data_IF_296455056725
#
_entry.id   IF_296455056725
#
_cell.length_a   1.000
_cell.length_b   1.000
_cell.length_c   1.000
_cell.angle_alpha   90.00
_cell.angle_beta   90.00
_cell.angle_gamma   90.00
#
_symmetry.space_group_name_H-M   'P 1'
#
loop_
_entity.id
_entity.type
_entity.pdbx_description
1 polymer ?
#
# COMPACT_ATOMS: atom_id res chain seq x y z
N UNK A 1 -0.87 67.57 17.79
CA UNK A 1 -0.02 66.24 17.70
C UNK A 1 -1.56 64.86 18.01
N UNK A 2 -1.46 63.60 17.54
CA UNK A 2 -2.76 63.37 18.04
C UNK A 2 -2.69 63.11 19.53
N UNK A 3 -4.07 62.85 20.26
CA UNK A 3 -3.77 62.45 21.40
C UNK A 3 -4.40 61.22 21.40
N UNK A 4 -3.67 60.39 22.36
CA UNK A 4 -3.80 58.44 23.05
C UNK A 4 -4.84 58.67 23.09
N UNK A 5 -6.18 58.03 22.72
CA UNK A 5 -7.64 57.68 23.16
C UNK A 5 -7.85 56.41 23.87
N UNK A 6 -8.95 56.58 25.07
CA UNK A 6 -9.18 55.56 25.80
C UNK A 6 -10.02 54.51 25.24
N UNK A 7 -9.81 53.24 25.19
CA UNK A 7 -10.19 51.83 24.42
C UNK A 7 -11.87 51.81 25.54
N UNK A 8 -12.35 52.33 25.01
CA UNK A 8 -13.83 52.36 25.87
C UNK A 8 -15.51 52.67 24.68
N UNK A 9 -16.47 52.36 25.03
CA UNK A 9 -17.38 52.89 24.10
C UNK A 9 -17.46 54.19 24.12
N UNK A 10 -17.81 54.74 22.38
CA UNK A 10 -17.76 56.33 22.12
C UNK A 10 -19.48 56.71 22.21
N UNK A 11 -19.68 57.37 23.03
CA UNK A 11 -20.72 57.33 23.33
C UNK A 11 -21.54 58.73 22.50
N UNK A 12 -20.53 59.28 21.70
CA UNK A 12 -20.81 60.54 20.79
C UNK A 12 -21.28 59.62 19.53
N UNK A 13 -22.53 59.67 18.75
CA UNK A 13 -22.08 58.65 17.13
C UNK A 13 -21.60 59.01 16.03
N UNK A 14 -21.50 60.44 16.31
CA UNK A 14 -20.83 61.55 14.67
C UNK A 14 -19.25 60.85 15.50
N UNK A 15 -18.58 60.61 16.19
CA UNK A 15 -17.30 60.48 16.32
C UNK A 15 -17.21 59.17 16.15
N UNK A 16 -17.93 57.57 16.50
CA UNK A 16 -18.41 56.46 16.89
C UNK A 16 -18.12 56.36 15.50
N UNK A 17 -19.07 56.66 14.74
CA UNK A 17 -19.56 56.44 13.03
C UNK A 17 -18.11 57.09 12.23
N UNK A 18 -17.20 58.24 12.54
CA UNK A 18 -15.95 58.31 11.71
C UNK A 18 -14.81 57.28 11.77
N UNK A 19 -14.67 57.22 13.43
CA UNK A 19 -13.99 56.04 13.85
C UNK A 19 -14.41 54.61 13.03
N UNK A 20 -15.22 54.22 13.19
CA UNK A 20 -15.92 52.84 13.32
C UNK A 20 -15.20 52.73 10.78
N UNK A 21 -15.21 53.72 10.39
CA UNK A 21 -14.96 53.57 9.30
C UNK A 21 -13.35 53.66 8.99
N UNK A 22 -12.87 54.51 9.57
CA UNK A 22 -11.62 54.36 9.98
C UNK A 22 -10.93 53.03 10.38
N UNK A 23 -11.29 53.04 11.50
CA UNK A 23 -10.22 51.50 11.96
C UNK A 23 -10.86 50.26 10.98
N UNK A 24 -11.86 49.84 10.31
CA UNK A 24 -12.83 49.38 9.63
C UNK A 24 -11.13 49.00 8.63
N UNK A 25 -11.36 50.11 7.46
CA UNK A 25 -10.14 50.38 6.71
C UNK A 25 -8.81 50.12 7.04
N UNK A 26 -8.54 50.01 8.26
CA UNK A 26 -7.07 49.69 8.46
C UNK A 26 -7.33 48.40 9.21
N UNK A 27 -8.22 47.50 9.48
CA UNK A 27 -8.34 45.87 10.11
C UNK A 27 -8.19 45.41 8.53
N UNK A 28 -8.91 46.02 7.73
CA UNK A 28 -9.17 45.15 6.24
C UNK A 28 -7.59 45.38 5.65
N UNK A 29 -6.74 46.18 5.68
CA UNK A 29 -5.51 45.98 5.25
C UNK A 29 -4.32 45.98 5.70
N UNK A 30 -4.47 45.68 7.40
CA UNK A 30 -3.98 44.66 8.01
C UNK A 30 -3.80 42.77 8.05
N UNK A 31 -5.18 43.09 7.45
CA UNK A 31 -5.57 41.31 7.12
C UNK A 31 -4.74 41.08 5.96
N UNK A 32 -4.83 42.11 4.73
CA UNK A 32 -4.59 41.95 3.60
C UNK A 32 -2.97 42.12 3.56
N UNK A 33 -2.68 42.84 4.12
CA UNK A 33 -1.02 42.33 4.49
C UNK A 33 -0.68 41.14 5.30
N UNK A 34 -1.48 40.55 6.28
CA UNK A 34 -0.91 39.49 6.77
C UNK A 34 -1.04 37.87 5.85
N UNK A 35 -1.93 38.57 5.07
CA UNK A 35 -2.21 37.09 3.91
C UNK A 35 -0.86 37.27 3.04
N UNK A 36 -0.69 38.48 2.73
CA UNK A 36 0.16 38.35 1.49
C UNK A 36 1.62 38.22 2.24
N UNK A 37 1.47 38.71 3.63
CA UNK A 37 3.30 38.66 4.21
C UNK A 37 3.60 37.06 4.67
N UNK A 38 2.17 36.29 5.47
CA UNK A 38 2.58 35.18 5.91
C UNK A 38 2.18 33.94 5.01
N UNK A 39 1.69 34.30 4.04
CA UNK A 39 0.98 33.04 3.61
C UNK A 39 -0.29 32.33 4.18
N UNK A 40 -1.06 33.36 4.78
CA UNK A 40 -2.06 32.35 5.65
C UNK A 40 -3.42 32.84 5.21
N UNK A 41 -4.49 31.86 5.34
CA UNK A 41 -6.01 32.29 4.81
C UNK A 41 -6.82 33.20 6.30
N UNK A 42 -6.80 34.53 5.86
CA UNK A 42 -7.11 35.20 6.79
C UNK A 42 -8.58 36.10 6.70
N UNK A 43 -9.83 35.78 7.65
CA UNK A 43 -10.81 36.42 7.14
C UNK A 43 -11.52 37.46 8.31
N UNK A 44 -12.30 38.18 7.78
CA UNK A 44 -12.91 39.48 9.04
C UNK A 44 -14.75 39.59 8.95
N UNK A 45 -15.55 39.04 9.91
CA UNK A 45 -16.77 39.57 9.95
C UNK A 45 -16.64 40.11 10.85
N UNK A 46 -17.64 41.72 10.41
CA UNK A 46 -17.62 42.92 11.17
C UNK A 46 -18.90 43.34 11.35
N UNK A 47 -19.36 43.12 12.49
CA UNK A 47 -20.83 44.01 12.95
C UNK A 47 -20.60 45.33 13.05
N UNK A 48 -21.60 46.16 12.51
CA UNK A 48 -22.20 47.52 12.56
C UNK A 48 -23.65 47.83 13.35
N UNK A 49 -24.01 48.61 14.02
CA UNK A 49 -25.24 48.82 14.09
C UNK A 49 -25.80 49.70 13.20
N UNK A 50 -25.48 50.46 12.32
CA UNK A 50 -25.77 51.32 11.29
C UNK A 50 -26.01 50.05 9.92
N UNK A 51 -25.78 49.42 10.15
CA UNK A 51 -25.85 48.10 8.88
C UNK A 51 -26.99 46.93 9.66
N UNK A 52 -28.03 46.40 8.41
CA UNK A 52 -28.67 45.20 9.07
C UNK A 52 -27.81 44.16 8.71
N UNK A 53 -26.50 43.98 7.58
CA UNK A 53 -25.83 42.97 7.41
C UNK A 53 -24.36 42.99 7.50
N UNK A 54 -23.68 42.13 8.04
CA UNK A 54 -22.59 42.01 8.18
C UNK A 54 -21.47 42.76 7.32
N UNK A 55 -20.52 43.08 7.12
CA UNK A 55 -18.99 43.51 6.22
C UNK A 55 -18.65 41.96 6.41
N UNK A 56 -18.17 41.55 5.13
CA UNK A 56 -17.27 40.17 5.43
C UNK A 56 -16.06 40.09 4.59
N UNK A 57 -14.80 40.22 4.99
CA UNK A 57 -13.51 40.11 4.21
C UNK A 57 -12.97 39.18 4.40
N UNK A 58 -12.18 38.56 3.19
CA UNK A 58 -12.38 38.82 1.86
C UNK A 58 -14.50 38.34 1.55
N UNK A 59 -14.45 38.71 0.56
CA UNK A 59 -16.29 38.74 -0.11
C UNK A 59 -16.25 36.73 0.28
N UNK A 60 -17.43 36.70 0.80
CA UNK A 60 -18.16 35.03 0.85
C UNK A 60 -17.58 34.54 -0.10
N UNK A 61 -17.82 34.99 -1.55
CA UNK A 61 -17.20 33.81 -2.76
C UNK A 61 -15.52 33.75 -2.80
N UNK A 62 -14.64 34.94 -2.69
CA UNK A 62 -13.50 34.02 -2.04
C UNK A 62 -13.39 33.54 -1.39
N UNK A 63 -13.91 33.75 0.11
CA UNK A 63 -13.80 32.86 0.78
C UNK A 63 -14.25 31.01 0.79
N UNK A 64 -15.24 31.24 -0.22
CA UNK A 64 -15.45 29.85 -0.66
C UNK A 64 -14.79 29.05 -1.89
N UNK A 65 -14.35 30.18 -2.66
CA UNK A 65 -12.99 29.87 -3.34
C UNK A 65 -11.84 29.22 -2.45
N UNK A 66 -11.31 29.93 -1.70
CA UNK A 66 -10.56 29.52 -0.58
C UNK A 66 -10.66 28.07 0.05
N UNK A 67 -11.56 27.74 0.37
CA UNK A 67 -12.00 26.67 1.22
C UNK A 67 -12.08 25.39 0.26
N UNK A 68 -12.37 26.04 -1.21
CA UNK A 68 -12.77 24.82 -2.58
C UNK A 68 -10.93 24.18 -3.10
N UNK A 69 -9.88 24.67 -2.24
CA UNK A 69 -8.91 23.81 -2.09
C UNK A 69 -9.21 22.28 -1.57
N UNK A 70 -9.70 21.62 -2.67
CA UNK A 70 -10.17 20.35 -2.63
C UNK A 70 -8.43 19.62 -2.69
N UNK A 71 -7.02 20.19 -2.35
CA UNK A 71 -6.29 19.32 -2.63
C UNK A 71 -5.93 18.70 -1.31
N UNK A 72 -6.35 19.47 0.02
CA UNK A 72 -6.28 18.53 0.62
C UNK A 72 -6.80 17.11 1.00
N UNK A 73 -7.84 17.77 0.58
CA UNK A 73 -8.88 16.16 0.82
C UNK A 73 -8.32 15.13 -0.13
N UNK A 74 -8.34 15.58 -1.12
CA UNK A 74 -7.41 15.20 -2.21
C UNK A 74 -6.57 14.38 -1.82
N UNK A 75 -5.45 14.75 -1.45
CA UNK A 75 -4.81 14.15 -0.51
C UNK A 75 -5.23 13.31 0.82
N UNK A 76 -5.60 13.57 1.62
CA UNK A 76 -6.00 12.43 2.24
C UNK A 76 -7.14 11.15 1.86
N UNK A 77 -7.62 11.63 0.81
CA UNK A 77 -8.22 10.38 0.09
C UNK A 77 -7.42 9.44 -0.46
N UNK A 78 -6.58 10.25 -1.00
CA UNK A 78 -5.18 9.08 -2.03
C UNK A 78 -4.32 8.53 -0.95
N UNK A 79 -4.29 9.23 0.34
CA UNK A 79 -3.23 8.44 1.48
C UNK A 79 -4.06 7.47 1.97
N UNK A 80 -5.57 7.48 2.31
CA UNK A 80 -6.53 6.37 2.70
C UNK A 80 -6.61 5.34 1.63
N UNK A 81 -6.49 5.86 0.21
CA UNK A 81 -6.20 4.43 -0.57
C UNK A 81 -5.11 3.62 -0.45
N UNK A 82 -3.79 4.66 -0.74
CA UNK A 82 -3.12 3.84 -0.44
C UNK A 82 -2.78 3.05 0.28
N UNK A 83 -2.85 3.08 1.86
CA UNK A 83 -2.82 2.44 2.78
C UNK A 83 -3.75 1.44 3.25
N UNK A 84 -5.63 1.66 2.44
CA UNK A 84 -5.59 0.47 2.35
C UNK A 84 -5.42 -0.77 1.27
N UNK A 85 -4.97 -0.30 0.26
CA UNK A 85 -4.21 -1.19 -0.75
C UNK A 85 -3.18 -1.98 -0.44
N UNK A 86 -2.27 -1.62 0.42
CA UNK A 86 -1.54 -2.32 0.80
C UNK A 86 -2.14 -3.27 2.16
N UNK A 87 -3.06 -3.00 2.63
CA UNK A 87 -3.56 -3.67 3.99
C UNK A 87 -4.57 -4.78 3.37
N UNK A 88 -4.73 -4.74 2.19
CA UNK A 88 -5.54 -5.67 1.63
C UNK A 88 -4.55 -6.83 1.14
N UNK A 89 -3.03 -6.08 0.28
CA UNK A 89 -1.98 -6.78 -0.25
C UNK A 89 -1.71 -7.78 1.34
N UNK A 90 -1.47 -6.77 2.32
CA UNK A 90 -0.93 -7.67 3.39
C UNK A 90 -1.84 -8.84 3.84
N UNK A 91 -3.20 -8.34 4.11
CA UNK A 91 -3.78 -9.77 4.06
C UNK A 91 -4.53 -10.66 3.23
N UNK A 92 -4.19 -10.57 1.86
CA UNK A 92 -4.00 -11.76 1.09
C UNK A 92 -2.66 -12.43 1.32
N UNK A 93 -1.35 -11.56 1.44
CA UNK A 93 -0.80 -12.39 1.45
C UNK A 93 -0.10 -13.27 2.80
N UNK A 94 -1.29 -13.26 3.51
CA UNK A 94 -1.19 -13.59 5.17
C UNK A 94 -1.83 -14.75 4.71
N UNK A 95 -3.32 -14.78 3.82
CA UNK A 95 -4.44 -15.93 3.64
C UNK A 95 -3.72 -16.66 2.86
N UNK A 96 -2.95 -16.73 1.96
CA UNK A 96 -2.03 -17.51 1.24
C UNK A 96 -1.37 -18.54 2.29
N UNK A 97 -0.38 -17.03 3.08
CA UNK A 97 0.39 -18.75 3.82
C UNK A 97 -0.29 -19.09 4.50
N UNK A 98 -1.21 -18.70 5.42
CA UNK A 98 -2.16 -19.40 6.15
C UNK A 98 -2.49 -20.86 5.76
N UNK A 99 -3.36 -20.27 4.64
CA UNK A 99 -3.94 -21.81 3.94
C UNK A 99 -2.83 -22.52 3.08
N UNK A 100 -1.95 -22.27 3.10
CA UNK A 100 -0.51 -23.05 2.72
C UNK A 100 0.28 -23.80 4.06
N UNK A 101 0.14 -23.39 5.05
CA UNK A 101 0.35 -24.04 6.29
C UNK A 101 -0.42 -25.01 6.75
N UNK A 102 -2.15 -24.48 6.59
CA UNK A 102 -2.84 -25.74 7.02
C UNK A 102 -2.78 -27.04 5.64
N UNK A 103 -2.62 -26.80 4.62
CA UNK A 103 -2.22 -27.93 3.16
C UNK A 103 -1.35 -28.38 3.81
N UNK A 104 -0.05 -28.22 4.31
CA UNK A 104 1.20 -28.73 5.36
C UNK A 104 1.02 -29.76 6.38
N UNK A 105 0.04 -28.83 7.38
CA UNK A 105 -0.74 -29.87 8.40
C UNK A 105 -1.42 -31.21 7.59
N UNK A 106 -2.55 -30.81 7.14
CA UNK A 106 -3.30 -32.13 6.95
C UNK A 106 -2.64 -32.84 5.99
N UNK A 107 -1.33 -33.04 5.50
CA UNK A 107 -0.48 -33.74 5.25
C UNK A 107 -0.33 -34.62 6.02
N UNK A 108 0.27 -33.93 7.27
CA UNK A 108 1.10 -34.50 8.33
C UNK A 108 0.29 -35.41 8.82
N UNK A 109 -0.68 -34.85 9.01
CA UNK A 109 -1.94 -35.62 9.81
C UNK A 109 -3.49 -35.38 9.63
N UNK A 110 -3.41 -36.50 8.97
CA UNK A 110 -4.91 -36.78 7.69
C UNK A 110 -6.16 -36.09 9.22
N UNK A 111 -6.07 -36.67 10.25
CA UNK A 111 -7.30 -36.49 11.44
C UNK A 111 -7.61 -35.26 11.49
N UNK A 112 -6.27 -34.42 11.63
CA UNK A 112 -6.51 -32.78 12.15
C UNK A 112 -7.40 -31.44 11.33
N UNK A 113 -7.77 -31.97 9.82
CA UNK A 113 -9.08 -31.70 9.50
C UNK A 113 -10.16 -31.22 9.95
N UNK A 114 -11.04 -31.38 11.32
CA UNK A 114 -12.08 -31.94 11.72
C UNK A 114 -12.18 -30.30 12.50
N UNK A 115 -11.54 -29.87 13.42
CA UNK A 115 -11.16 -28.37 13.80
C UNK A 115 -10.95 -27.23 13.16
N UNK A 116 -10.96 -27.17 11.17
CA UNK A 116 -10.66 -26.50 10.70
C UNK A 116 -11.93 -25.44 10.18
N UNK A 117 -11.97 -24.34 10.31
CA UNK A 117 -13.01 -23.42 9.60
C UNK A 117 -13.22 -23.49 8.82
N UNK A 118 -14.80 -23.55 8.01
CA UNK A 118 -15.30 -23.45 6.94
C UNK A 118 -14.80 -22.75 6.32
N UNK A 119 -14.54 -21.40 6.31
CA UNK A 119 -13.64 -20.30 4.98
C UNK A 119 -12.08 -20.76 4.78
N UNK A 120 -11.62 -21.43 5.98
CA UNK A 120 -10.35 -22.07 5.63
C UNK A 120 -9.94 -22.99 4.32
N UNK A 121 -11.36 -24.01 5.25
CA UNK A 121 -11.38 -25.42 4.32
C UNK A 121 -12.07 -25.26 2.50
N UNK A 122 -12.72 -23.93 2.53
CA UNK A 122 -13.09 -23.45 1.05
C UNK A 122 -11.80 -22.96 0.37
N UNK A 123 -11.25 -21.99 1.13
CA UNK A 123 -9.78 -21.13 0.17
C UNK A 123 -8.90 -22.79 0.26
N UNK A 124 -8.33 -23.63 0.89
CA UNK A 124 -7.76 -24.98 0.89
C UNK A 124 -8.34 -25.97 -0.45
N UNK A 125 -9.39 -26.19 -0.37
CA UNK A 125 -10.02 -26.65 -1.67
C UNK A 125 -9.94 -26.23 -2.90
N UNK A 126 -9.84 -24.43 -3.08
CA UNK A 126 -9.61 -24.06 -3.92
C UNK A 126 -8.06 -24.34 -4.33
N UNK A 127 -7.05 -23.95 -3.81
CA UNK A 127 -5.44 -23.81 -3.27
C UNK A 127 -5.90 -25.70 -4.02
N UNK A 128 -6.05 -26.73 -3.57
CA UNK A 128 -6.02 -28.21 -4.51
C UNK A 128 -6.31 -27.36 -5.32
N UNK A 129 -7.23 -27.41 -5.91
CA UNK A 129 -7.88 -27.71 -7.35
C UNK A 129 -6.74 -26.57 -8.49
N UNK A 130 -6.21 -25.72 -7.84
CA UNK A 130 -5.32 -24.86 -8.75
C UNK A 130 -3.82 -25.71 -8.52
N UNK A 131 -3.53 -26.44 -7.95
CA UNK A 131 -2.68 -27.28 -7.83
C UNK A 131 -2.61 -28.60 -8.84
N UNK A 132 -3.59 -29.19 -8.68
CA UNK A 132 -4.14 -30.05 -9.57
C UNK A 132 -4.05 -29.66 -11.34
N UNK A 133 -4.74 -28.51 -11.27
CA UNK A 133 -4.77 -27.77 -13.00
C UNK A 133 -3.00 -27.41 -13.24
N UNK A 134 -2.47 -27.03 -12.45
CA UNK A 134 -1.14 -26.82 -12.93
C UNK A 134 0.27 -28.11 -13.04
N UNK A 135 -0.44 -29.52 -12.41
CA UNK A 135 0.02 -30.95 -12.30
C UNK A 135 -0.63 -30.92 -13.74
N UNK A 136 -1.61 -30.83 -14.21
CA UNK A 136 -2.21 -31.38 -15.11
C UNK A 136 -1.91 -30.72 -16.50
N UNK A 137 -1.38 -29.25 -16.46
CA UNK A 137 -0.58 -28.38 -17.79
C UNK A 137 0.44 -28.62 -17.72
N UNK A 138 1.30 -28.95 -16.57
CA UNK A 138 2.62 -29.86 -16.67
C UNK A 138 2.74 -31.18 -17.11
N UNK A 139 1.93 -32.03 -17.06
CA UNK A 139 1.53 -33.29 -17.56
C UNK A 139 1.66 -33.31 -19.23
N UNK A 140 0.88 -32.11 -19.60
CA UNK A 140 0.48 -32.06 -20.80
C UNK A 140 1.30 -31.75 -22.27
N UNK A 141 2.36 -30.40 -21.31
CA UNK A 141 3.87 -30.35 -21.75
C UNK A 141 4.54 -30.96 -22.02
N UNK A 142 4.69 -32.31 -20.89
CA UNK A 142 5.61 -33.10 -21.27
C UNK A 142 5.42 -33.87 -22.12
N UNK A 143 4.15 -34.63 -21.73
CA UNK A 143 3.63 -35.54 -23.45
C UNK A 143 3.73 -35.06 -24.42
N UNK A 144 3.67 -33.67 -25.02
CA UNK A 144 3.68 -33.18 -26.27
C UNK A 144 5.04 -32.82 -26.43
N UNK A 145 6.11 -32.18 -25.64
CA UNK A 145 7.60 -32.84 -25.70
C UNK A 145 8.18 -34.43 -26.03
N UNK A 146 7.48 -35.10 -26.14
CA UNK A 146 7.71 -36.45 -26.48
C UNK A 146 7.58 -36.77 -27.86
N UNK A 147 6.62 -36.26 -28.55
CA UNK A 147 6.13 -36.25 -29.67
C UNK A 147 6.96 -35.72 -31.24
N UNK A 148 8.51 -34.91 -30.81
CA UNK A 148 9.14 -34.37 -32.08
C UNK A 148 10.20 -35.13 -32.65
N UNK A 149 10.75 -36.55 -31.98
CA UNK A 149 11.72 -37.22 -31.79
C UNK A 149 11.84 -38.31 -32.60
N UNK A 150 10.31 -38.67 -33.39
CA UNK A 150 10.46 -39.74 -34.44
C UNK A 150 10.04 -39.62 -35.84
N UNK A 151 10.40 -38.76 -36.78
CA UNK A 151 10.69 -39.36 -38.16
C UNK A 151 11.70 -39.44 -38.56
N UNK A 152 12.23 -40.66 -39.60
CA UNK A 152 13.60 -41.25 -40.25
C UNK A 152 14.77 -41.40 -39.89
N UNK A 153 15.74 -42.49 -40.29
CA UNK A 153 15.23 -43.17 -41.37
C UNK A 153 16.09 -44.58 -40.98
N UNK A 154 15.33 -45.54 -41.82
CA UNK A 154 16.32 -46.75 -42.16
C UNK A 154 17.92 -46.99 -42.23
N UNK A 155 18.53 -48.28 -42.26
CA UNK A 155 20.36 -47.98 -41.72
C UNK A 155 20.41 -48.27 -42.89
N UNK A 156 22.19 -47.51 -42.89
CA UNK A 156 23.39 -48.21 -44.20
C UNK A 156 24.45 -48.77 -43.80
N UNK A 157 24.41 -49.70 -44.11
CA UNK A 157 25.78 -50.69 -43.77
C UNK A 157 26.87 -50.40 -44.25
N UNK A 158 28.05 -50.10 -42.90
CA UNK A 158 29.18 -50.86 -43.69
C UNK A 158 30.02 -50.64 -42.48
N UNK A 159 30.87 -51.47 -41.91
CA UNK A 159 32.32 -51.27 -41.35
C UNK A 159 32.51 -50.70 -39.71
N UNK A 160 32.58 -51.63 -39.16
CA UNK A 160 33.45 -51.46 -37.21
C UNK A 160 35.07 -50.88 -37.63
N UNK A 161 35.31 -50.39 -36.14
CA UNK A 161 36.57 -50.05 -35.63
C UNK A 161 36.03 -49.30 -34.80
N UNK A 162 37.41 -50.01 -33.53
CA UNK A 162 37.64 -49.89 -32.15
C UNK A 162 38.07 -49.04 -31.39
N UNK A 163 38.14 -49.06 -29.89
CA UNK A 163 38.59 -48.44 -29.15
C UNK A 163 38.29 -47.48 -28.39
N UNK A 164 38.68 -46.82 -27.12
CA UNK A 164 38.27 -47.30 -25.99
C UNK A 164 38.60 -45.97 -24.60
N UNK A 165 37.41 -46.40 -23.37
CA UNK A 165 38.18 -45.64 -22.30
C UNK A 165 37.36 -45.05 -21.67
N UNK A 166 36.80 -44.97 -20.38
CA UNK A 166 36.78 -44.19 -19.04
C UNK A 166 36.78 -42.83 -19.04
N UNK A 167 35.99 -41.99 -18.51
CA UNK A 167 35.88 -40.66 -18.02
C UNK A 167 33.95 -40.74 -17.28
N UNK A 168 34.04 -41.53 -16.11
CA UNK A 168 32.65 -41.62 -15.57
C UNK A 168 32.65 -41.67 -13.75
N UNK A 169 33.58 -40.97 -13.32
CA UNK A 169 33.32 -41.58 -11.91
C UNK A 169 33.47 -40.17 -10.73
N UNK A 170 33.39 -39.43 -11.30
CA UNK A 170 33.62 -37.54 -10.57
C UNK A 170 32.56 -37.01 -10.39
N UNK A 171 30.94 -36.84 -11.06
CA UNK A 171 30.24 -36.17 -10.52
C UNK A 171 29.24 -36.56 -9.19
N UNK A 172 29.74 -37.93 -8.86
CA UNK A 172 28.83 -37.84 -7.41
C UNK A 172 28.86 -37.83 -6.05
N UNK A 173 30.45 -37.35 -6.00
CA UNK A 173 30.96 -36.51 -4.66
C UNK A 173 30.45 -35.04 -4.41
N UNK A 174 30.41 -34.15 -5.27
CA UNK A 174 29.99 -32.71 -5.36
C UNK A 174 28.14 -32.62 -4.56
N UNK A 175 27.38 -33.89 -4.90
CA UNK A 175 25.84 -33.55 -4.43
C UNK A 175 25.92 -33.67 -2.75
N UNK A 176 26.94 -34.97 -2.31
CA UNK A 176 26.45 -34.95 -0.86
C UNK A 176 26.73 -34.18 0.15
N UNK A 177 27.79 -32.96 -0.40
CA UNK A 177 28.35 -32.29 0.70
C UNK A 177 27.53 -30.90 0.58
N UNK A 178 26.95 -30.85 -0.13
CA UNK A 178 25.96 -29.20 -0.03
C UNK A 178 24.66 -29.50 0.56
N UNK A 179 24.22 -31.03 1.17
CA UNK A 179 23.17 -31.39 2.07
C UNK A 179 23.25 -31.61 3.67
N UNK A 180 24.98 -31.51 3.77
CA UNK A 180 25.21 -31.61 5.53
C UNK A 180 25.48 -30.11 5.85
N UNK A 181 25.31 -29.27 5.29
CA UNK A 181 26.08 -27.88 5.97
C UNK A 181 24.56 -26.91 5.55
N UNK A 182 23.57 -27.31 5.18
CA UNK A 182 22.00 -27.04 5.57
C UNK A 182 21.25 -27.56 6.53
N UNK A 183 21.72 -28.75 7.14
CA UNK A 183 20.82 -29.36 7.94
C UNK A 183 21.64 -28.62 9.84
N UNK A 184 22.59 -28.30 9.71
CA UNK A 184 23.22 -27.39 11.18
C UNK A 184 22.77 -26.50 11.41
N UNK A 185 22.44 -25.23 10.10
CA UNK A 185 22.00 -24.10 10.14
C UNK A 185 20.30 -24.52 10.43
N UNK A 186 19.50 -25.29 10.32
CA UNK A 186 18.33 -25.50 11.39
C UNK A 186 18.04 -25.64 12.56
N UNK A 187 19.40 -26.66 13.09
CA UNK A 187 19.29 -26.86 14.42
C UNK A 187 19.48 -25.37 15.42
N UNK A 188 20.47 -24.86 14.75
CA UNK A 188 20.99 -23.84 15.29
C UNK A 188 19.87 -22.71 15.87
N UNK A 189 18.75 -22.64 14.95
CA UNK A 189 17.72 -21.84 14.77
C UNK A 189 16.60 -22.43 16.06
N UNK A 190 15.82 -23.50 16.29
CA UNK A 190 15.44 -24.23 16.87
C UNK A 190 15.54 -23.89 18.43
N UNK A 191 17.00 -23.64 18.72
CA UNK A 191 17.91 -24.16 19.95
C UNK A 191 17.69 -22.15 20.85
N UNK A 192 17.50 -21.13 20.03
CA UNK A 192 17.43 -20.01 20.75
C UNK A 192 15.59 -19.43 21.05
N UNK A 193 14.81 -20.34 21.45
CA UNK A 193 13.50 -20.13 21.56
C UNK A 193 12.99 -21.11 22.75
N UNK A 194 14.04 -20.93 23.88
CA UNK A 194 13.50 -21.63 25.28
C UNK A 194 14.17 -20.76 25.93
N UNK A 195 14.04 -19.51 26.35
CA UNK A 195 13.77 -18.62 27.66
C UNK A 195 13.01 -17.69 28.13
#
# INVERSE_FOLDING_TARGET
>A
MRKKVKLVYITSNAARKAMYKKKKEGLIKKMSEMRTLCDVDASAIIYSPDHAQPEVYPSLTKLRQMKEMEEEECFLRQCIAKANEELQKQRKENREKEITLLMFQAQMEPNNLQSVSLPDLIDLSWVIDQHLKDIDQRMEKLNLGLTQDQEDCQPPIFAVQVEATAAARESVGQQDAMFSDKKEGYSALLGRMDM
#
